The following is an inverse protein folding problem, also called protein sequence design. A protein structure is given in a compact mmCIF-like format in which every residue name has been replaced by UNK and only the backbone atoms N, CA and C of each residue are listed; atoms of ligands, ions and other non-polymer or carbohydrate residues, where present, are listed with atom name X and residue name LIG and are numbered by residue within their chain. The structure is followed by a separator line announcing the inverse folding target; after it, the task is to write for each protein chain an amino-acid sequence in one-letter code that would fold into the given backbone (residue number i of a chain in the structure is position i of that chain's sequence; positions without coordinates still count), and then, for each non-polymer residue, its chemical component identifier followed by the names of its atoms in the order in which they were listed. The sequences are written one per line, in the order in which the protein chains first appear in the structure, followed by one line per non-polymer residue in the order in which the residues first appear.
data_IF_352199873592
#
_entry.id   IF_352199873592
#
_cell.length_a   1.000
_cell.length_b   1.000
_cell.length_c   1.000
_cell.angle_alpha   90.00
_cell.angle_beta   90.00
_cell.angle_gamma   90.00
#
_symmetry.space_group_name_H-M   'P 1'
#
loop_
_entity.id
_entity.type
_entity.pdbx_description
1 polymer ?
#
# COMPACT_ATOMS: atom_id res chain seq x y z
N UNK A 1 15.09 11.21 -19.05
CA UNK A 1 15.53 11.50 -18.01
C UNK A 1 16.97 10.44 -17.46
N UNK A 2 17.73 10.86 -16.76
CA UNK A 2 18.98 10.37 -15.88
C UNK A 2 18.62 9.97 -14.83
N UNK A 3 18.45 9.20 -13.92
CA UNK A 3 18.27 8.58 -12.62
C UNK A 3 16.97 7.85 -12.58
N UNK A 4 17.28 7.43 -11.00
CA UNK A 4 16.72 6.25 -11.08
C UNK A 4 14.92 6.73 -10.66
N UNK A 5 13.97 5.87 -11.10
CA UNK A 5 12.21 6.58 -10.24
C UNK A 5 12.28 5.26 -9.45
N UNK A 6 11.95 5.96 -7.89
CA UNK A 6 11.27 5.50 -7.17
C UNK A 6 9.96 5.31 -6.75
N UNK A 7 9.22 4.24 -6.57
CA UNK A 7 7.60 4.24 -6.61
C UNK A 7 7.27 3.40 -5.16
N UNK A 8 7.93 3.73 -4.48
CA UNK A 8 7.74 3.44 -2.70
C UNK A 8 7.91 4.81 -1.80
N UNK A 9 7.22 5.80 -1.72
CA UNK A 9 7.44 6.85 -0.87
C UNK A 9 5.98 7.31 -0.23
N UNK A 10 6.14 6.73 1.00
CA UNK A 10 4.84 7.41 1.81
C UNK A 10 4.87 8.75 2.28
N UNK A 11 4.06 9.09 1.99
CA UNK A 11 3.33 10.94 2.88
C UNK A 11 2.27 10.87 3.58
N UNK A 12 2.30 11.81 4.17
CA UNK A 12 1.22 12.45 5.26
C UNK A 12 1.00 13.43 5.27
N UNK A 13 -0.70 13.58 4.78
CA UNK A 13 -1.12 14.68 4.17
C UNK A 13 -1.91 15.51 5.50
N UNK A 14 -2.05 16.92 5.79
CA UNK A 14 -2.00 17.61 6.64
C UNK A 14 -3.77 17.65 7.05
N UNK A 15 -4.12 18.40 5.35
CA UNK A 15 -4.88 17.82 4.80
C UNK A 15 -6.57 17.05 5.33
N UNK A 16 -6.14 15.95 5.12
CA UNK A 16 -6.68 14.32 5.36
C UNK A 16 -6.60 14.33 7.23
N UNK A 17 -5.99 15.03 8.24
CA UNK A 17 -6.12 15.22 9.30
C UNK A 17 -7.53 14.87 9.64
N UNK A 18 -8.30 14.26 10.45
CA UNK A 18 -9.77 14.00 10.73
C UNK A 18 -10.84 14.01 10.09
N UNK A 19 -10.32 13.38 8.80
CA UNK A 19 -11.18 13.21 7.71
C UNK A 19 -12.03 12.06 7.34
N UNK A 20 -11.68 11.32 8.48
CA UNK A 20 -11.87 9.92 9.29
C UNK A 20 -13.23 9.84 9.77
N UNK A 21 -13.30 11.06 10.43
CA UNK A 21 -14.18 11.17 11.53
C UNK A 21 -13.21 11.57 12.97
N UNK A 22 -13.88 12.19 13.76
CA UNK A 22 -13.69 12.17 15.29
C UNK A 22 -12.92 10.94 15.79
N UNK A 23 -13.78 10.32 15.88
CA UNK A 23 -13.48 8.81 16.13
C UNK A 23 -12.17 8.25 15.78
N UNK A 24 -11.72 7.78 14.77
CA UNK A 24 -10.78 7.63 13.81
C UNK A 24 -9.74 8.59 13.54
N UNK A 25 -9.60 9.57 13.40
CA UNK A 25 -8.82 10.92 12.94
C UNK A 25 -8.57 10.45 11.20
N UNK A 26 -6.93 10.46 11.01
CA UNK A 26 -6.06 10.37 11.18
C UNK A 26 -5.54 11.71 11.88
N UNK A 27 -4.82 12.11 13.33
CA UNK A 27 -4.24 12.58 13.94
C UNK A 27 -3.02 12.89 14.21
N UNK A 28 -2.73 14.34 14.07
CA UNK A 28 -1.47 14.77 14.93
C UNK A 28 -1.60 15.87 16.02
N UNK A 29 -0.24 15.40 16.92
CA UNK A 29 -0.63 16.27 17.94
C UNK A 29 0.55 15.94 18.69
N UNK A 30 0.67 17.21 20.63
CA UNK A 30 1.87 16.77 21.02
C UNK A 30 1.27 16.37 22.63
N UNK A 31 1.96 15.80 22.99
CA UNK A 31 2.21 16.01 24.48
C UNK A 31 2.61 17.01 25.18
N UNK A 32 1.98 17.38 26.44
CA UNK A 32 2.22 18.17 27.66
C UNK A 32 4.14 18.51 27.70
N UNK A 33 4.68 17.57 27.92
CA UNK A 33 5.99 17.25 27.29
C UNK A 33 6.55 17.78 26.23
N UNK A 34 5.82 17.84 24.81
CA UNK A 34 6.40 18.36 23.74
C UNK A 34 6.12 17.34 23.24
N UNK A 35 6.37 15.91 23.44
CA UNK A 35 6.14 14.64 22.51
C UNK A 35 5.75 14.47 21.76
N UNK A 36 5.91 14.52 20.31
CA UNK A 36 4.56 14.34 19.35
C UNK A 36 3.90 12.89 19.69
N UNK A 37 2.51 13.14 18.57
CA UNK A 37 1.73 11.87 18.70
C UNK A 37 1.22 11.56 17.30
N UNK A 38 1.00 10.32 16.33
CA UNK A 38 0.44 10.30 15.05
C UNK A 38 -0.54 9.00 15.42
N UNK A 39 -2.18 9.61 15.78
CA UNK A 39 -3.12 8.27 15.99
C UNK A 39 -3.92 7.97 15.03
N UNK A 40 -4.72 6.96 14.90
CA UNK A 40 -5.71 6.24 14.09
C UNK A 40 -6.10 5.57 15.21
N UNK A 41 -7.92 5.60 15.01
CA UNK A 41 -8.42 5.07 16.19
C UNK A 41 -7.82 5.37 17.69
N UNK A 42 -7.65 4.17 18.30
CA UNK A 42 -7.09 3.82 19.54
C UNK A 42 -5.57 3.59 19.12
N UNK A 43 -5.03 3.17 18.00
CA UNK A 43 -3.89 3.33 17.96
C UNK A 43 -2.83 4.30 17.44
N UNK A 44 -1.89 4.62 18.63
CA UNK A 44 -0.58 5.82 18.31
C UNK A 44 0.82 5.04 17.88
N UNK A 45 1.19 6.18 17.54
CA UNK A 45 2.93 6.38 17.29
C UNK A 45 3.62 7.63 17.85
N UNK A 46 4.34 7.40 18.92
CA UNK A 46 4.58 8.33 19.84
C UNK A 46 6.35 8.99 18.97
N UNK A 47 6.22 10.04 19.13
CA UNK A 47 8.13 10.46 19.44
C UNK A 47 8.34 10.61 17.80
N UNK A 48 7.54 10.43 16.93
CA UNK A 48 7.72 10.85 15.04
C UNK A 48 7.02 11.98 15.14
N UNK A 49 8.31 12.86 14.70
CA UNK A 49 8.02 14.60 14.35
C UNK A 49 7.63 14.30 12.75
N UNK A 50 6.20 14.19 12.48
CA UNK A 50 5.66 13.83 11.07
C UNK A 50 5.83 15.17 10.53
N UNK A 51 5.59 16.64 10.93
CA UNK A 51 5.55 17.52 10.70
C UNK A 51 7.13 17.91 10.21
N UNK A 52 8.16 17.75 10.61
CA UNK A 52 9.47 18.00 10.19
C UNK A 52 10.12 17.11 10.05
N UNK A 53 9.54 15.83 9.43
CA UNK A 53 10.16 15.12 8.52
C UNK A 53 9.65 15.18 6.63
N UNK A 54 10.70 14.56 6.11
CA UNK A 54 10.39 13.85 4.58
C UNK A 54 8.90 13.34 4.24
N UNK A 55 8.11 12.91 5.00
CA UNK A 55 6.66 12.49 5.11
C UNK A 55 5.79 13.64 4.67
N UNK A 56 6.14 15.07 5.64
CA UNK A 56 5.33 16.01 5.35
C UNK A 56 5.88 16.87 4.80
N UNK A 57 7.18 17.15 4.43
CA UNK A 57 7.99 18.06 4.07
C UNK A 57 8.51 17.90 2.32
N UNK A 58 7.88 18.45 1.70
CA UNK A 58 8.54 18.48 -0.10
C UNK A 58 9.49 18.64 0.16
N UNK A 59 10.25 19.75 0.47
CA UNK A 59 11.30 20.26 0.54
C UNK A 59 12.32 19.28 0.78
N UNK A 60 11.95 19.06 1.53
CA UNK A 60 13.17 17.91 2.32
C UNK A 60 12.95 16.38 1.89
N UNK A 61 12.12 16.32 1.25
CA UNK A 61 12.02 14.87 0.66
C UNK A 61 12.57 15.10 -0.84
N UNK A 62 12.63 16.47 -1.07
CA UNK A 62 13.03 16.92 -3.07
C UNK A 62 15.12 16.99 -2.84
N UNK A 63 15.03 17.46 -1.52
CA UNK A 63 16.56 17.23 -1.53
C UNK A 63 17.35 16.10 -1.22
N UNK A 64 16.57 15.12 -0.55
CA UNK A 64 16.63 13.43 -0.07
C UNK A 64 16.61 12.96 -1.53
N UNK A 65 15.81 13.25 -2.06
CA UNK A 65 15.64 12.36 -3.51
C UNK A 65 16.84 13.16 -4.87
N UNK A 66 17.21 14.16 -4.51
CA UNK A 66 18.67 15.01 -4.95
C UNK A 66 19.83 14.40 -4.86
N UNK A 67 20.03 14.06 -3.09
CA UNK A 67 20.75 13.10 -2.75
C UNK A 67 21.38 11.98 -3.16
N UNK A 68 20.12 11.17 -3.84
CA UNK A 68 20.34 9.58 -3.78
C UNK A 68 20.09 9.28 -5.26
N UNK A 69 19.93 10.56 -6.19
CA UNK A 69 19.93 10.65 -8.08
C UNK A 69 18.40 10.20 -7.97
N UNK A 70 17.73 10.40 -7.32
CA UNK A 70 15.80 10.15 -7.41
C UNK A 70 15.62 11.26 -8.32
N UNK A 71 15.33 10.41 -9.63
CA UNK A 71 14.20 11.74 -10.59
C UNK A 71 13.00 11.92 -10.59
N UNK A 72 12.11 10.82 -9.90
CA UNK A 72 11.21 11.10 -9.90
C UNK A 72 10.51 10.10 -9.16
N UNK A 73 9.57 10.60 -7.67
CA UNK A 73 9.51 9.12 -6.89
C UNK A 73 7.71 9.29 -6.92
N UNK A 74 7.24 8.00 -7.14
CA UNK A 74 5.89 8.05 -6.82
C UNK A 74 5.59 7.77 -5.66
N UNK A 75 4.57 9.32 -4.98
CA UNK A 75 4.28 8.75 -3.36
C UNK A 75 3.04 8.20 -3.32
N UNK A 76 2.95 8.11 -2.31
CA UNK A 76 1.85 7.03 -1.76
C UNK A 76 1.07 6.78 -0.47
N UNK A 77 -0.25 7.16 -0.16
CA UNK A 77 -0.55 6.92 1.26
C UNK A 77 -0.27 6.39 1.96
N UNK A 78 0.23 6.43 3.56
CA UNK A 78 0.41 6.14 4.64
C UNK A 78 -0.24 5.01 4.97
N UNK A 79 0.83 3.10 4.94
CA UNK A 79 -0.12 2.51 5.26
C UNK A 79 -0.86 2.46 6.33
N UNK A 80 -0.63 3.19 7.28
CA UNK A 80 -1.73 3.27 8.68
C UNK A 80 -2.66 4.46 8.56
N UNK A 81 -3.03 4.52 7.70
CA UNK A 81 -4.60 5.68 7.64
C UNK A 81 -4.86 4.60 5.73
N UNK A 82 -5.10 3.20 5.56
CA UNK A 82 -5.93 2.39 4.79
C UNK A 82 -7.39 2.35 5.44
N UNK A 83 -7.49 2.59 6.88
CA UNK A 83 -8.80 3.17 7.16
C UNK A 83 -10.06 1.62 6.86
N UNK A 84 -9.75 0.69 6.16
CA UNK A 84 -10.56 -0.62 5.73
C UNK A 84 -11.42 -0.91 7.37
N UNK A 85 -11.16 -0.78 8.10
CA UNK A 85 -11.98 -1.35 9.13
C UNK A 85 -13.09 -0.46 10.19
N UNK A 86 -13.16 0.70 9.16
CA UNK A 86 -14.62 1.86 9.79
C UNK A 86 -15.47 1.98 8.62
N UNK A 87 -16.58 2.46 9.07
CA UNK A 87 -17.25 2.99 8.28
C UNK A 87 -17.29 3.78 6.78
N UNK A 88 -17.93 2.86 5.89
CA UNK A 88 -17.22 3.29 4.17
C UNK A 88 -17.43 4.89 3.81
N UNK A 89 -18.40 5.61 4.48
CA UNK A 89 -18.92 7.00 4.40
C UNK A 89 -17.63 7.33 4.92
N UNK A 90 -16.84 7.10 6.01
CA UNK A 90 -15.78 7.98 6.81
C UNK A 90 -14.46 7.19 6.18
N UNK A 91 -14.54 6.65 5.76
CA UNK A 91 -13.66 6.01 4.79
C UNK A 91 -13.08 6.95 3.26
N UNK A 92 -14.34 6.77 2.54
CA UNK A 92 -14.78 7.27 1.83
C UNK A 92 -14.21 8.86 1.14
N UNK A 93 -14.71 9.45 2.68
CA UNK A 93 -14.64 10.89 2.97
C UNK A 93 -12.77 11.19 3.20
N UNK A 94 -12.13 10.60 3.53
CA UNK A 94 -11.32 10.48 4.22
C UNK A 94 -10.26 10.28 2.80
N UNK A 95 -10.70 8.94 2.01
CA UNK A 95 -9.71 8.81 0.87
C UNK A 95 -9.65 10.21 -0.59
N UNK A 96 -11.13 10.80 -0.21
CA UNK A 96 -11.15 12.03 -1.54
C UNK A 96 -10.66 13.18 -0.73
N UNK A 97 -10.69 13.49 0.13
CA UNK A 97 -9.24 14.53 1.11
C UNK A 97 -8.52 14.45 0.37
N UNK A 98 -7.73 13.28 1.20
CA UNK A 98 -6.84 12.33 1.14
C UNK A 98 -5.78 12.70 -0.77
N UNK A 99 -6.70 12.09 -1.48
CA UNK A 99 -6.57 11.91 -2.89
C UNK A 99 -6.53 13.69 -3.41
N UNK A 100 -7.35 14.59 -2.89
CA UNK A 100 -7.16 15.74 -3.73
C UNK A 100 -6.03 17.02 -3.18
N UNK A 101 -5.59 16.10 -1.76
CA UNK A 101 -4.50 17.00 -1.22
C UNK A 101 -3.25 16.16 -2.07
N UNK A 102 -3.22 14.98 -2.48
CA UNK A 102 -2.43 14.42 -3.02
C UNK A 102 -1.96 14.93 -4.50
N UNK A 103 -3.08 15.25 -4.55
CA UNK A 103 -3.00 15.90 -6.47
C UNK A 103 -2.74 17.30 -6.30
N UNK A 104 -2.90 17.87 -5.59
CA UNK A 104 -2.15 19.45 -5.41
C UNK A 104 -0.71 19.36 -5.03
N UNK A 105 -0.30 18.60 -3.80
CA UNK A 105 1.45 18.32 -4.02
C UNK A 105 1.98 18.15 -5.36
N UNK A 106 1.57 16.82 -6.11
CA UNK A 106 2.15 16.41 -7.34
C UNK A 106 1.96 17.63 -8.15
N UNK A 107 0.59 18.26 -8.43
CA UNK A 107 0.49 19.67 -9.26
C UNK A 107 1.90 20.43 -9.23
N UNK A 108 2.22 20.67 -7.93
CA UNK A 108 3.00 22.07 -7.22
C UNK A 108 4.92 21.39 -8.02
N UNK A 109 4.84 20.11 -8.02
CA UNK A 109 6.08 19.56 -8.57
C UNK A 109 6.26 18.08 -9.41
N UNK A 110 5.37 18.46 -10.56
CA UNK A 110 4.63 17.70 -11.30
C UNK A 110 6.21 16.76 -12.26
N UNK A 111 7.04 17.72 -12.01
CA UNK A 111 8.53 16.93 -12.85
C UNK A 111 9.44 16.03 -12.13
N UNK A 112 8.87 16.03 -10.75
CA UNK A 112 9.61 15.24 -9.92
C UNK A 112 8.58 14.25 -8.96
N UNK A 113 7.26 14.53 -8.92
CA UNK A 113 6.58 14.13 -8.25
C UNK A 113 5.26 12.78 -9.30
N UNK A 114 5.00 11.50 -9.08
CA UNK A 114 3.49 10.86 -9.43
C UNK A 114 2.77 10.81 -7.80
N UNK A 115 1.66 10.75 -7.79
CA UNK A 115 0.97 9.83 -6.28
C UNK A 115 -0.34 8.80 -6.94
N UNK A 116 -0.33 8.24 -6.09
CA UNK A 116 -1.19 6.91 -6.02
C UNK A 116 -2.54 7.34 -5.76
N UNK A 117 -3.44 6.99 -5.63
CA UNK A 117 -4.98 6.80 -4.68
C UNK A 117 -4.91 6.21 -3.86
N UNK A 118 -5.50 6.31 -2.31
CA UNK A 118 -6.18 5.95 -1.55
C UNK A 118 -7.54 5.04 -1.90
N UNK A 119 -7.73 3.79 -1.71
CA UNK A 119 -9.09 4.08 -1.70
C UNK A 119 -10.32 3.12 -0.56
N UNK A 120 -11.61 3.32 -0.48
CA UNK A 120 -12.01 2.72 0.52
C UNK A 120 -12.22 1.36 -0.16
N UNK A 121 -11.49 0.29 0.33
CA UNK A 121 -11.37 -1.30 -0.37
C UNK A 121 -12.67 -2.05 0.44
N UNK A 122 -13.20 -1.70 1.22
CA UNK A 122 -14.52 -1.97 2.22
C UNK A 122 -15.79 -2.25 1.71
N UNK A 123 -15.67 -1.03 0.99
CA UNK A 123 -16.76 -1.63 -0.32
C UNK A 123 -15.84 -1.34 -1.66
N UNK A 124 -16.18 -2.50 -2.31
CA UNK A 124 -15.15 -2.36 -4.08
C UNK A 124 -16.38 -1.31 -4.91
N UNK A 125 -17.56 -0.95 -4.72
CA UNK A 125 -18.04 0.10 -5.48
C UNK A 125 -17.69 1.46 -5.07
N UNK A 126 -17.60 1.93 -3.85
CA UNK A 126 -17.02 3.26 -3.87
C UNK A 126 -15.69 2.89 -4.04
N UNK A 127 -14.69 2.20 -4.09
CA UNK A 127 -13.43 2.16 -4.24
C UNK A 127 -13.26 2.62 -5.68
N UNK A 128 -14.16 1.61 -6.83
CA UNK A 128 -13.98 1.83 -8.49
C UNK A 128 -14.33 3.58 -8.59
N UNK A 129 -15.33 3.88 -8.18
CA UNK A 129 -15.84 5.40 -8.31
C UNK A 129 -14.75 6.48 -7.79
N UNK A 130 -13.86 6.05 -6.52
CA UNK A 130 -12.88 6.81 -6.04
C UNK A 130 -11.39 6.90 -6.91
N UNK A 131 -10.97 5.84 -7.71
CA UNK A 131 -10.78 5.27 -8.79
C UNK A 131 -10.73 5.90 -9.95
N UNK A 132 -11.90 6.12 -10.26
CA UNK A 132 -12.15 6.41 -11.47
C UNK A 132 -11.85 8.04 -11.59
N UNK A 133 -11.98 8.93 -10.22
CA UNK A 133 -12.24 10.07 -10.13
C UNK A 133 -11.01 10.47 -9.72
N UNK A 134 -10.03 9.81 -9.50
CA UNK A 134 -8.38 10.52 -8.89
C UNK A 134 -7.79 10.05 -10.61
N UNK A 135 -8.10 8.68 -11.13
CA UNK A 135 -7.27 8.94 -12.46
C UNK A 135 -7.43 9.94 -13.31
N UNK A 136 -9.05 9.94 -13.56
CA UNK A 136 -9.99 10.69 -14.96
C UNK A 136 -9.33 12.27 -14.60
N UNK A 137 -9.94 13.13 -13.23
CA UNK A 137 -10.27 14.27 -13.23
C UNK A 137 -9.17 14.69 -12.13
N UNK A 138 -8.11 13.97 -10.86
CA UNK A 138 -7.12 14.21 -10.61
C UNK A 138 -5.65 13.90 -11.32
N UNK A 139 -5.64 13.19 -11.81
CA UNK A 139 -4.38 12.54 -12.55
C UNK A 139 -3.28 11.75 -12.01
N UNK A 140 -4.31 11.24 -10.86
CA UNK A 140 -3.22 10.41 -10.25
C UNK A 140 -2.95 9.27 -10.44
N UNK A 141 -1.61 8.24 -10.59
CA UNK A 141 -1.25 6.82 -10.92
C UNK A 141 -2.18 5.90 -11.50
N UNK A 142 -2.79 5.60 -10.56
CA UNK A 142 -3.54 4.31 -9.93
C UNK A 142 -3.49 4.14 -8.47
N UNK A 143 -4.28 3.21 -8.32
CA UNK A 143 -4.66 2.62 -6.79
C UNK A 143 -3.39 2.06 -5.98
N UNK A 144 -3.64 2.63 -4.56
CA UNK A 144 -2.44 2.16 -3.70
C UNK A 144 -3.28 1.38 -2.44
N UNK A 145 -3.40 -0.05 -2.28
CA UNK A 145 -4.28 -0.64 -1.52
C UNK A 145 -3.42 -1.39 -0.60
N UNK A 146 -3.87 -1.63 0.82
CA UNK A 146 -3.74 -2.63 1.52
C UNK A 146 -3.86 -4.11 1.24
N UNK A 147 -3.14 -4.96 1.98
CA UNK A 147 -3.01 -6.41 1.92
C UNK A 147 -4.53 -6.95 2.84
N UNK A 148 -4.89 -5.84 3.31
CA UNK A 148 -5.95 -7.04 4.16
C UNK A 148 -7.10 -6.06 4.26
N UNK A 149 -8.05 -6.34 3.46
CA UNK A 149 -9.11 -5.10 3.77
C UNK A 149 -10.52 -5.90 4.12
N UNK A 150 -10.29 -7.20 4.28
CA UNK A 150 -11.68 -8.58 4.74
C UNK A 150 -12.39 -9.33 3.67
N UNK A 151 -11.85 -8.62 1.89
CA UNK A 151 -12.02 -9.94 1.32
C UNK A 151 -10.80 -10.06 0.32
N UNK A 152 -10.72 -11.37 0.22
CA UNK A 152 -9.52 -12.06 -0.49
C UNK A 152 -9.37 -11.89 -1.71
N UNK A 153 -8.14 -11.18 -2.23
CA UNK A 153 -7.68 -10.84 -3.61
C UNK A 153 -8.17 -12.11 -4.91
N UNK A 154 -8.41 -13.16 -4.56
CA UNK A 154 -8.82 -14.22 -5.96
C UNK A 154 -10.66 -14.53 -5.72
N UNK A 155 -11.09 -13.79 -4.74
CA UNK A 155 -12.52 -13.00 -4.54
C UNK A 155 -13.07 -12.89 -5.82
N UNK A 156 -14.30 -13.64 -5.90
CA UNK A 156 -15.24 -12.58 -7.35
C UNK A 156 -15.43 -11.59 -7.05
N UNK A 157 -15.79 -10.65 -6.23
CA UNK A 157 -16.18 -9.50 -5.47
C UNK A 157 -14.86 -8.40 -6.36
N UNK A 158 -13.86 -8.73 -6.53
CA UNK A 158 -12.44 -8.43 -7.17
C UNK A 158 -12.73 -8.04 -8.62
N UNK A 159 -13.57 -9.05 -8.90
CA UNK A 159 -13.41 -9.03 -10.60
C UNK A 159 -14.03 -7.47 -10.94
N UNK A 160 -14.92 -6.99 -10.41
CA UNK A 160 -15.20 -5.72 -11.01
C UNK A 160 -13.96 -4.13 -10.59
N UNK A 161 -13.04 -4.91 -9.73
CA UNK A 161 -12.59 -3.63 -9.02
C UNK A 161 -11.13 -3.70 -10.31
N UNK A 162 -10.52 -4.99 -10.49
CA UNK A 162 -9.81 -5.27 -11.65
C UNK A 162 -10.01 -5.05 -13.00
N UNK A 163 -11.26 -5.24 -13.43
CA UNK A 163 -11.97 -4.56 -15.07
C UNK A 163 -11.71 -3.19 -14.49
N UNK A 164 -11.87 -2.41 -13.62
CA UNK A 164 -11.71 -1.12 -13.85
C UNK A 164 -10.50 -0.18 -13.83
N UNK A 165 -9.50 -1.41 -13.25
CA UNK A 165 -7.95 -1.33 -13.26
C UNK A 165 -7.60 -1.38 -14.74
N UNK A 166 -7.85 -2.08 -15.47
CA UNK A 166 -7.90 -2.88 -16.89
C UNK A 166 -8.66 -1.43 -17.71
N UNK A 167 -9.63 -1.41 -17.43
CA UNK A 167 -10.30 -0.22 -18.03
C UNK A 167 -9.89 1.30 -18.40
N UNK A 168 -9.07 1.54 -16.95
CA UNK A 168 -8.47 2.96 -16.74
C UNK A 168 -7.07 3.13 -17.02
N UNK A 169 -6.60 1.57 -17.59
CA UNK A 169 -4.97 1.65 -18.34
C UNK A 169 -4.35 2.13 -17.09
N UNK A 170 -4.22 1.68 -15.71
CA UNK A 170 -3.76 2.14 -14.52
C UNK A 170 -3.12 1.11 -13.10
N UNK A 171 -1.28 0.94 -12.88
CA UNK A 171 -1.38 0.57 -12.25
C UNK A 171 -2.18 -0.18 -10.46
N UNK A 172 -1.77 -0.93 -9.94
CA UNK A 172 -2.68 -1.34 -8.87
C UNK A 172 -1.42 -1.51 -7.67
N UNK A 173 -1.03 -0.81 -6.79
CA UNK A 173 0.04 -0.59 -5.84
C UNK A 173 -0.39 -1.25 -4.75
N UNK A 174 0.42 -2.85 -4.30
CA UNK A 174 -0.16 -3.63 -2.88
C UNK A 174 0.93 -2.91 -1.74
N UNK A 175 0.43 -3.20 -0.50
CA UNK A 175 1.27 -2.83 0.55
C UNK A 175 0.70 -2.79 1.70
N UNK A 176 1.36 -3.73 2.63
CA UNK A 176 0.89 -4.19 3.96
C UNK A 176 0.86 -3.09 4.84
N UNK A 177 -0.26 -3.37 6.00
CA UNK A 177 -0.13 -2.76 7.12
C UNK A 177 0.14 -3.14 8.23
N UNK A 178 0.62 -2.17 9.93
CA UNK A 178 0.91 -2.70 10.94
C UNK A 178 -0.34 -3.28 11.14
N UNK A 179 0.01 -4.60 12.08
CA UNK A 179 -1.28 -4.97 12.77
C UNK A 179 -1.70 -3.96 13.71
N UNK A 180 -3.46 -4.76 14.33
CA UNK A 180 -3.37 -4.01 15.44
C UNK A 180 -4.08 -2.27 15.20
N UNK A 181 -4.09 -2.41 13.70
CA UNK A 181 -4.89 -0.86 13.93
C UNK A 181 -6.22 -0.93 14.01
N UNK A 182 -6.70 -2.66 13.79
CA UNK A 182 -8.12 -2.51 13.71
C UNK A 182 -8.60 -3.53 14.28
N UNK A 183 -7.57 -3.71 15.67
CA UNK A 183 -8.31 -5.07 16.68
C UNK A 183 -6.62 -5.61 17.61
N UNK A 184 -6.79 -6.61 17.72
CA UNK A 184 -5.90 -7.46 18.31
C UNK A 184 -4.88 -7.77 17.29
N UNK A 185 -3.63 -7.98 17.68
CA UNK A 185 -2.66 -8.79 17.25
C UNK A 185 -2.89 -9.96 16.56
N UNK A 186 -2.15 -10.22 15.19
CA UNK A 186 -2.78 -12.16 15.07
C UNK A 186 -1.85 -12.53 15.57
N UNK A 187 -0.79 -11.79 16.22
CA UNK A 187 0.29 -12.90 16.99
C UNK A 187 0.94 -12.14 17.89
N UNK A 188 0.56 -12.07 19.49
CA UNK A 188 1.17 -10.96 20.09
C UNK A 188 2.70 -11.02 19.88
N UNK A 189 3.49 -12.46 19.51
CA UNK A 189 5.14 -12.24 19.47
C UNK A 189 5.62 -11.14 18.24
N UNK A 190 4.47 -10.62 17.47
CA UNK A 190 4.90 -9.75 16.17
C UNK A 190 5.75 -8.09 17.20
N UNK A 191 4.43 -7.78 18.10
CA UNK A 191 5.05 -6.27 18.91
C UNK A 191 6.28 -6.37 19.76
N UNK A 192 7.20 -7.93 19.81
CA UNK A 192 8.33 -8.07 20.49
C UNK A 192 9.71 -7.57 19.88
N UNK A 193 10.02 -6.72 19.93
CA UNK A 193 11.16 -6.01 18.44
C UNK A 193 10.60 -5.74 17.34
N UNK A 194 9.43 -4.79 17.65
CA UNK A 194 8.56 -4.82 16.30
C UNK A 194 8.82 -5.34 15.00
N UNK A 195 8.94 -6.77 15.11
CA UNK A 195 8.67 -7.91 13.99
C UNK A 195 7.51 -7.52 13.18
N UNK A 196 6.19 -7.09 13.43
CA UNK A 196 5.28 -7.10 13.01
C UNK A 196 5.91 -5.84 11.47
N UNK A 197 6.57 -5.00 11.52
CA UNK A 197 7.51 -3.99 10.70
C UNK A 197 7.95 -5.07 9.22
N UNK A 198 8.80 -6.27 10.07
CA UNK A 198 8.93 -7.29 9.03
C UNK A 198 8.06 -8.63 8.35
N UNK A 199 7.88 -9.42 9.83
CA UNK A 199 7.43 -10.65 9.60
C UNK A 199 6.07 -10.45 8.63
N UNK A 200 4.91 -9.70 9.51
CA UNK A 200 3.83 -9.91 9.41
C UNK A 200 3.75 -9.01 7.98
N UNK A 201 4.71 -8.00 7.37
CA UNK A 201 4.18 -7.78 6.27
C UNK A 201 4.72 -8.36 5.21
N UNK A 202 5.87 -9.09 5.66
CA UNK A 202 6.79 -9.92 4.50
C UNK A 202 5.26 -11.28 4.07
N UNK A 203 4.68 -11.55 5.44
CA UNK A 203 4.14 -12.60 5.40
C UNK A 203 2.44 -12.05 4.56
N UNK A 204 1.85 -10.93 4.63
CA UNK A 204 0.56 -10.61 4.10
C UNK A 204 1.00 -10.36 2.90
N UNK A 205 1.91 -9.90 2.01
CA UNK A 205 2.85 -10.13 0.88
C UNK A 205 2.55 -11.32 -0.09
N UNK A 206 2.78 -12.60 0.95
CA UNK A 206 3.17 -13.68 0.65
C UNK A 206 1.68 -14.11 0.46
N UNK A 207 0.62 -13.90 1.14
CA UNK A 207 -0.78 -14.30 0.80
C UNK A 207 -1.10 -13.61 -0.19
N UNK A 208 -1.38 -12.51 -0.19
CA UNK A 208 -1.77 -11.80 -1.31
C UNK A 208 -1.27 -12.03 -2.63
N UNK A 209 -0.12 -11.90 -2.99
CA UNK A 209 0.94 -12.55 -4.36
C UNK A 209 -0.03 -14.51 -4.37
N UNK A 210 0.19 -15.06 -3.19
CA UNK A 210 -0.47 -16.54 -3.46
C UNK A 210 -1.90 -16.12 -4.14
N UNK A 211 -2.80 -15.68 -3.23
CA UNK A 211 -4.25 -15.71 -3.90
C UNK A 211 -4.52 -15.22 -4.84
N UNK A 212 -3.96 -14.48 -5.60
CA UNK A 212 -3.73 -13.64 -7.02
C UNK A 212 -3.25 -14.46 -7.97
N UNK A 213 -2.29 -15.05 -7.39
CA UNK A 213 -1.94 -16.63 -8.73
C UNK A 213 -2.64 -17.37 -8.92
N UNK A 214 -3.12 -18.32 -7.38
CA UNK A 214 -3.69 -19.29 -6.81
C UNK A 214 -5.01 -19.29 -8.32
N UNK A 215 -5.46 -18.34 -7.33
CA UNK A 215 -6.85 -18.16 -7.60
C UNK A 215 -6.95 -17.24 -9.17
N UNK A 216 -6.17 -17.46 -9.99
CA UNK A 216 -6.25 -17.34 -11.32
C UNK A 216 -6.60 -15.93 -11.69
N UNK A 217 -6.32 -14.99 -11.06
CA UNK A 217 -6.39 -13.56 -11.30
C UNK A 217 -5.75 -12.94 -12.81
N UNK A 218 -5.09 -13.17 -12.38
CA UNK A 218 -4.08 -13.17 -14.13
C UNK A 218 -4.15 -13.54 -14.94
N UNK A 219 -5.27 -14.78 -14.86
CA UNK A 219 -5.82 -15.21 -16.15
C UNK A 219 -7.03 -14.71 -16.68
N UNK A 220 -7.88 -14.45 -15.68
CA UNK A 220 -9.03 -13.88 -15.80
C UNK A 220 -8.78 -11.74 -16.39
N UNK A 221 -7.76 -11.35 -16.09
CA UNK A 221 -6.71 -9.99 -15.87
C UNK A 221 -5.84 -10.06 -16.97
N UNK A 222 -5.94 -10.35 -17.82
CA UNK A 222 -4.36 -10.93 -18.80
C UNK A 222 -3.41 -9.20 -18.77
N UNK A 223 -4.30 -7.89 -18.50
CA UNK A 223 -4.04 -6.83 -18.81
C UNK A 223 -3.91 -5.85 -17.34
N UNK A 224 -4.21 -6.68 -16.58
CA UNK A 224 -3.94 -5.86 -15.23
C UNK A 224 -2.06 -5.77 -14.36
N UNK A 225 -2.19 -4.53 -14.17
CA UNK A 225 -0.52 -4.46 -13.96
C UNK A 225 -0.31 -4.14 -12.34
N UNK A 226 0.24 -5.49 -11.26
CA UNK A 226 0.47 -4.96 -10.11
C UNK A 226 1.49 -5.32 -9.92
N UNK A 227 1.88 -3.93 -8.25
CA UNK A 227 3.29 -4.05 -8.22
C UNK A 227 3.04 -4.33 -6.32
N UNK A 228 3.81 -5.27 -6.33
CA UNK A 228 3.59 -5.60 -4.78
C UNK A 228 5.04 -4.89 -3.91
N UNK A 229 4.97 -4.62 -2.79
CA UNK A 229 6.17 -3.79 -2.20
C UNK A 229 7.17 -5.13 -1.13
N UNK A 230 8.52 -4.44 -1.21
CA UNK A 230 9.21 -5.53 -0.23
C UNK A 230 9.76 -6.95 -0.92
N UNK A 231 9.28 -6.84 -2.47
CA UNK A 231 9.96 -8.04 -3.23
C UNK A 231 8.97 -9.41 -3.42
N UNK A 232 7.12 -8.36 -3.32
CA UNK A 232 6.18 -9.50 -2.87
C UNK A 232 6.92 -10.72 -1.31
N UNK A 233 6.79 -9.93 -0.16
CA UNK A 233 7.70 -10.15 1.10
C UNK A 233 8.29 -11.70 0.89
N UNK A 234 8.24 -12.53 1.07
CA UNK A 234 8.87 -13.70 1.36
C UNK A 234 8.30 -14.61 0.41
N UNK A 235 7.66 -14.32 -0.82
CA UNK A 235 7.00 -15.03 -2.02
C UNK A 235 8.81 -15.70 -2.65
N UNK A 236 9.56 -14.89 -3.01
CA UNK A 236 10.68 -15.09 -3.30
C UNK A 236 11.95 -16.04 -2.76
N UNK A 237 11.54 -15.97 -1.48
CA UNK A 237 12.40 -17.28 -1.05
C UNK A 237 11.57 -18.48 -0.48
N UNK A 238 10.11 -18.39 -1.02
CA UNK A 238 9.27 -19.56 -1.04
C UNK A 238 8.77 -19.66 -2.64
N UNK A 239 9.09 -19.27 -3.85
CA UNK A 239 9.01 -19.44 -4.98
C UNK A 239 9.22 -20.96 -5.53
N UNK A 240 10.63 -21.59 -4.77
CA UNK A 240 10.54 -22.73 -5.48
C UNK A 240 9.45 -23.57 -4.91
N UNK A 241 9.15 -23.72 -3.65
CA UNK A 241 8.39 -24.38 -2.56
C UNK A 241 6.13 -23.97 -3.06
N UNK A 242 6.35 -22.79 -3.60
CA UNK A 242 5.19 -22.54 -3.68
C UNK A 242 4.88 -23.07 -5.70
N UNK A 243 5.62 -23.26 -6.45
CA UNK A 243 5.56 -23.91 -7.37
C UNK A 243 5.73 -25.44 -7.58
N UNK A 244 5.91 -26.17 -6.66
CA UNK A 244 5.99 -27.53 -6.02
C UNK A 244 4.49 -27.61 -5.70
N UNK A 245 4.01 -26.89 -4.79
CA UNK A 245 2.73 -26.43 -4.12
C UNK A 245 1.82 -26.50 -5.40
N UNK A 246 2.00 -25.89 -6.02
CA UNK A 246 0.97 -25.93 -7.39
C UNK A 246 1.00 -26.70 -8.57
N UNK A 247 2.46 -27.56 -8.61
CA UNK A 247 2.15 -28.44 -9.58
C UNK A 247 1.50 -30.42 -8.69
N UNK A 248 2.29 -30.04 -7.50
CA UNK A 248 1.95 -31.70 -6.61
C UNK A 248 0.69 -31.49 -5.67
N UNK A 249 -0.27 -30.61 -5.52
CA UNK A 249 -1.19 -30.68 -4.53
C UNK A 249 -2.73 -30.94 -5.26
N UNK A 250 -3.16 -32.15 -4.73
CA UNK A 250 -4.79 -31.82 -5.41
C UNK A 250 -5.60 -30.71 -4.91
N UNK A 251 -4.93 -30.19 -4.12
CA UNK A 251 -6.09 -28.66 -3.66
C UNK A 251 -5.50 -27.91 -4.77
N UNK A 252 -4.48 -27.67 -4.89
CA UNK A 252 -3.93 -26.44 -6.26
C UNK A 252 -5.13 -26.33 -7.53
N UNK A 253 -5.50 -25.43 -8.17
CA UNK A 253 -6.56 -25.14 -9.00
C UNK A 253 -5.67 -26.07 -10.53
N UNK A 254 -6.63 -26.33 -11.16
CA UNK A 254 -6.09 -27.67 -11.88
C UNK A 254 -5.05 -26.70 -13.06
N UNK A 255 -5.31 -25.63 -13.39
CA UNK A 255 -4.81 -24.19 -14.62
C UNK A 255 -3.38 -24.55 -14.02
N UNK A 256 -3.14 -24.52 -13.27
CA UNK A 256 -1.71 -24.26 -12.45
C UNK A 256 -1.05 -25.12 -11.86
N UNK A 257 -1.23 -26.56 -12.03
CA UNK A 257 -0.59 -27.58 -12.19
C UNK A 257 0.56 -27.96 -13.13
N UNK A 258 -0.41 -26.92 -14.28
CA UNK A 258 1.00 -27.16 -15.53
C UNK A 258 2.35 -27.05 -15.08
N UNK A 259 3.11 -27.95 -15.81
CA UNK A 259 4.69 -27.20 -15.03
C UNK A 259 5.12 -26.28 -15.58
N UNK A 260 5.67 -25.40 -14.90
CA UNK A 260 6.30 -23.67 -14.59
C UNK A 260 5.22 -23.21 -15.11
N UNK A 261 4.21 -23.07 -15.27
CA UNK A 261 2.68 -22.35 -14.95
C UNK A 261 2.87 -21.24 -13.90
N UNK A 262 3.13 -21.33 -12.40
CA UNK A 262 3.42 -20.75 -11.43
C UNK A 262 4.15 -19.78 -11.53
N UNK A 263 5.78 -20.25 -11.95
CA UNK A 263 6.65 -19.23 -12.38
C UNK A 263 6.66 -18.05 -13.73
N UNK A 264 5.47 -18.74 -14.60
CA UNK A 264 5.31 -17.76 -15.78
C UNK A 264 4.29 -16.38 -15.51
N UNK A 265 3.06 -17.25 -13.98
CA UNK A 265 2.33 -16.13 -13.46
C UNK A 265 2.97 -15.26 -12.70
N UNK A 266 3.83 -15.79 -11.58
CA UNK A 266 5.13 -15.09 -10.69
C UNK A 266 5.76 -14.20 -10.95
N UNK A 267 6.09 -14.06 -12.65
CA UNK A 267 7.33 -13.44 -13.42
C UNK A 267 6.45 -12.24 -13.69
N UNK A 268 5.40 -12.26 -14.06
CA UNK A 268 4.47 -11.52 -14.53
C UNK A 268 4.50 -10.16 -14.10
N UNK A 269 4.65 -10.36 -12.66
CA UNK A 269 4.35 -8.91 -12.07
C UNK A 269 5.60 -7.88 -11.77
N UNK A 270 5.05 -6.75 -11.38
CA UNK A 270 6.63 -5.95 -10.56
C UNK A 270 6.53 -6.32 -9.31
N UNK A 271 7.57 -7.62 -8.84
CA UNK A 271 7.74 -7.57 -7.28
C UNK A 271 9.31 -6.44 -7.34
N UNK A 272 8.60 -5.10 -6.51
CA UNK A 272 9.80 -4.75 -6.00
C UNK A 272 10.75 -4.71 -5.29
N UNK A 273 11.85 -5.25 -5.18
CA UNK A 273 12.65 -5.59 -3.99
C UNK A 273 13.04 -4.27 -3.62
N UNK A 274 12.98 -3.62 -2.61
CA UNK A 274 12.86 -2.24 -2.15
C UNK A 274 14.23 -1.82 -1.76
N UNK A 275 14.79 -0.89 -2.48
CA UNK A 275 16.15 -0.18 -2.33
C UNK A 275 16.01 1.42 -2.46
N UNK A 276 16.64 2.13 -1.05
CA UNK A 276 16.85 3.12 -0.74
C UNK A 276 16.02 4.19 0.32
N UNK A 277 14.42 4.04 0.55
CA UNK A 277 13.75 4.60 1.67
C UNK A 277 13.39 4.40 3.24
N UNK A 278 13.90 3.15 3.39
CA UNK A 278 13.58 2.45 4.54
C UNK A 278 14.23 3.23 5.87
N UNK A 279 15.34 3.34 5.17
CA UNK A 279 16.17 3.92 6.46
C UNK A 279 16.03 4.49 7.53
N UNK A 280 15.11 5.37 7.35
CA UNK A 280 13.54 6.55 7.94
C UNK A 280 12.44 5.38 8.40
N UNK A 281 12.38 4.21 8.27
CA UNK A 281 11.21 3.73 8.60
C UNK A 281 11.09 2.80 9.92
N UNK A 282 12.77 2.28 9.96
CA UNK A 282 13.70 1.12 11.19
C UNK A 282 14.12 2.04 11.82
N UNK A 283 13.78 3.62 11.96
CA UNK A 283 13.74 4.34 12.83
C UNK A 283 12.72 5.07 13.78
N UNK A 284 11.94 4.51 13.37
CA UNK A 284 10.33 5.19 13.65
C UNK A 284 10.14 4.46 14.92
N UNK A 285 10.80 3.36 15.65
CA UNK A 285 10.59 2.62 16.15
C UNK A 285 10.92 3.66 17.73
N UNK A 286 10.13 3.89 18.44
CA UNK A 286 10.30 4.59 20.08
C UNK A 286 11.18 3.93 20.40
N UNK A 287 12.18 4.44 21.19
CA UNK A 287 13.15 4.02 22.15
C UNK A 287 12.56 3.95 23.61
#
# INVERSE_FOLDING_TARGET
MSGFIDVHGHVVLEESMGAAGAACGPELGNYPDGTTFFRVGDWRLDGVPYRESLFMQAKLRLEAMDENGISLQALSPNPLTYLHWIDENDASNYCRTHNEAMASLVSEHKDRFLGFAALPMQNIGMAIQELEYSVKELNLLGGYIGTDFGTDFDDPQMDDFYAACCEFNVPLFLHPAPSGLDGPLRDPRMRKYDLDLVFEFSYEELVATSMIIFGGVTGRFPNLDICISHGGGSTMLHRSKLRLLAERRPSSPEWIREPGEFDRELDRYGLIAMCLVERNLILLSPN
#
